data_IF_264527908222
#
_entry.id   IF_264527908222
#
_cell.length_a   1.000
_cell.length_b   1.000
_cell.length_c   1.000
_cell.angle_alpha   90.00
_cell.angle_beta   90.00
_cell.angle_gamma   90.00
#
_symmetry.space_group_name_H-M   'P 1'
#
loop_
_entity.id
_entity.type
_entity.pdbx_description
1 polymer ?
#
# COMPACT_ATOMS: atom_id res chain seq x y z
N UNK A 1 -20.47 -5.25 4.35
CA UNK A 1 -20.08 -4.02 4.60
C UNK A 1 -19.75 -3.93 6.10
N UNK A 2 -20.61 -3.51 6.96
CA UNK A 2 -20.80 -4.05 8.58
C UNK A 2 -19.98 -4.99 8.62
N UNK A 3 -20.23 -6.22 8.10
CA UNK A 3 -19.36 -6.93 8.65
C UNK A 3 -17.60 -6.95 9.02
N UNK A 4 -17.47 -6.07 7.69
CA UNK A 4 -16.08 -5.70 7.53
C UNK A 4 -15.17 -4.69 8.17
N UNK A 5 -16.44 -3.55 8.42
CA UNK A 5 -16.06 -2.73 9.44
C UNK A 5 -15.66 -3.19 10.44
N UNK A 6 -16.95 -3.97 10.98
CA UNK A 6 -16.64 -4.58 12.86
C UNK A 6 -15.17 -5.41 12.73
N UNK A 7 -14.71 -5.95 11.76
CA UNK A 7 -13.71 -6.63 11.85
C UNK A 7 -12.55 -5.90 11.71
N UNK A 8 -12.23 -5.21 10.92
CA UNK A 8 -11.50 -3.89 11.14
C UNK A 8 -11.22 -3.59 12.29
N UNK A 9 -12.22 -2.94 13.01
CA UNK A 9 -12.46 -2.45 14.24
C UNK A 9 -11.79 -4.01 15.53
N UNK A 10 -11.84 -4.70 15.36
CA UNK A 10 -11.76 -5.72 15.99
C UNK A 10 -9.88 -5.50 16.11
N UNK A 11 -10.03 -6.07 15.08
CA UNK A 11 -8.44 -6.67 14.41
C UNK A 11 -7.30 -5.29 14.98
N UNK A 12 -8.02 -4.15 14.91
CA UNK A 12 -7.07 -3.08 15.00
C UNK A 12 -7.26 -2.80 17.17
N UNK A 13 -8.45 -2.59 17.68
CA UNK A 13 -8.74 -2.88 19.00
C UNK A 13 -7.62 -4.16 19.84
N UNK A 14 -7.78 -5.04 19.28
CA UNK A 14 -6.62 -6.17 19.39
C UNK A 14 -5.19 -5.87 19.19
N UNK A 15 -4.79 -5.31 18.46
CA UNK A 15 -3.34 -4.52 18.12
C UNK A 15 -3.13 -3.64 19.05
N UNK A 16 -4.17 -3.07 19.47
CA UNK A 16 -3.90 -2.02 20.46
C UNK A 16 -3.86 -2.32 22.04
N UNK A 17 -4.57 -3.53 22.31
CA UNK A 17 -4.20 -4.27 23.65
C UNK A 17 -2.81 -4.84 23.93
N UNK A 18 -2.69 -5.64 22.80
CA UNK A 18 -1.13 -6.38 22.44
C UNK A 18 -0.04 -5.30 22.58
N UNK A 19 -0.14 -4.66 21.96
CA UNK A 19 1.09 -3.25 21.46
C UNK A 19 0.74 -1.88 21.59
N UNK A 20 0.24 -1.27 22.78
CA UNK A 20 -0.16 0.15 23.25
C UNK A 20 0.78 0.98 23.02
N UNK A 21 2.09 0.39 22.83
CA UNK A 21 3.49 1.55 22.60
C UNK A 21 3.99 1.27 21.52
N UNK A 22 3.82 0.52 20.92
CA UNK A 22 4.50 0.39 19.55
C UNK A 22 2.81 1.08 18.12
N UNK A 23 1.81 1.05 18.71
CA UNK A 23 0.52 1.26 18.45
C UNK A 23 0.51 2.68 18.19
N UNK A 24 1.20 3.59 19.48
CA UNK A 24 1.59 5.29 19.84
C UNK A 24 2.39 5.69 18.54
N UNK A 25 3.90 4.78 18.55
CA UNK A 25 4.35 5.09 17.85
C UNK A 25 3.98 5.15 16.36
N UNK A 26 3.48 4.22 15.60
CA UNK A 26 3.27 3.87 14.57
C UNK A 26 2.42 4.97 14.27
N UNK A 27 0.97 5.16 14.95
CA UNK A 27 0.50 6.59 14.57
C UNK A 27 0.93 7.97 14.01
N UNK A 28 2.18 8.04 15.36
CA UNK A 28 3.06 9.07 15.42
C UNK A 28 3.91 9.52 13.52
N UNK A 29 4.21 8.07 13.49
CA UNK A 29 4.73 8.16 12.20
C UNK A 29 4.36 8.30 11.36
N UNK A 30 3.01 7.66 10.60
CA UNK A 30 2.33 7.56 9.78
C UNK A 30 1.53 9.27 9.66
N UNK A 31 1.34 10.06 10.95
CA UNK A 31 1.00 11.23 11.02
C UNK A 31 2.38 12.37 10.55
N UNK A 32 3.43 11.86 11.42
CA UNK A 32 4.69 11.93 10.51
C UNK A 32 5.29 12.94 8.89
N UNK A 33 4.88 11.56 8.42
CA UNK A 33 5.02 10.63 7.00
C UNK A 33 3.85 12.00 6.36
N UNK A 34 2.68 11.51 6.69
CA UNK A 34 1.29 12.66 5.65
C UNK A 34 1.75 13.86 5.70
N UNK A 35 2.46 14.44 6.32
CA UNK A 35 1.91 15.97 6.64
C UNK A 35 3.18 16.60 7.27
N UNK A 36 4.67 16.02 7.42
CA UNK A 36 5.76 16.85 7.87
C UNK A 36 5.84 18.03 6.88
N UNK A 37 6.04 18.01 4.90
CA UNK A 37 6.08 18.50 4.02
C UNK A 37 5.59 19.98 4.11
N UNK A 38 3.99 19.76 4.35
CA UNK A 38 3.12 20.77 4.60
C UNK A 38 2.77 21.48 5.83
N UNK A 39 2.75 21.21 6.98
CA UNK A 39 3.45 22.03 8.49
C UNK A 39 4.72 22.22 8.34
N UNK A 40 6.05 22.10 7.50
CA UNK A 40 7.16 22.51 7.62
C UNK A 40 6.30 23.72 6.32
N UNK A 41 5.94 23.73 5.83
CA UNK A 41 5.73 25.15 4.55
C UNK A 41 4.84 26.16 5.30
N UNK A 42 4.05 25.31 6.46
CA UNK A 42 2.88 26.34 7.35
C UNK A 42 3.48 26.99 8.44
N UNK A 43 4.91 26.39 9.06
CA UNK A 43 5.78 26.67 9.89
C UNK A 43 6.16 27.98 9.11
N UNK A 44 7.11 27.94 7.91
CA UNK A 44 8.12 28.89 7.18
C UNK A 44 7.56 29.60 7.25
N UNK A 45 6.17 29.86 6.58
CA UNK A 45 5.04 31.15 6.33
C UNK A 45 4.34 31.50 7.32
N UNK A 46 4.54 31.21 9.06
CA UNK A 46 4.08 31.46 10.49
C UNK A 46 5.50 32.66 10.41
N UNK A 47 6.83 31.86 9.93
CA UNK A 47 8.08 32.83 10.61
C UNK A 47 8.28 33.71 9.91
N UNK A 48 7.93 34.07 8.91
CA UNK A 48 8.07 34.90 8.14
C UNK A 48 6.43 36.21 8.31
N UNK A 49 5.40 35.64 8.09
CA UNK A 49 4.62 36.34 9.19
C UNK A 49 5.13 37.04 9.79
N UNK A 50 5.29 36.54 10.93
CA UNK A 50 5.42 36.98 12.54
C UNK A 50 6.85 38.30 12.45
N UNK A 51 7.89 37.72 11.64
CA UNK A 51 8.48 38.37 11.33
C UNK A 51 8.06 40.29 10.63
N UNK A 52 7.66 39.86 9.67
CA UNK A 52 7.12 40.97 8.85
C UNK A 52 6.24 41.87 10.34
N UNK A 53 5.44 41.07 10.82
CA UNK A 53 4.96 41.89 11.45
C UNK A 53 5.69 42.39 12.80
N UNK A 54 6.88 42.20 13.15
CA UNK A 54 7.55 42.42 13.95
C UNK A 54 8.08 44.14 13.15
N UNK A 55 8.64 43.89 12.04
CA UNK A 55 8.91 44.97 11.25
C UNK A 55 8.32 46.16 11.06
N UNK A 56 7.20 45.73 10.48
CA UNK A 56 6.07 47.11 10.82
C UNK A 56 6.17 47.75 12.18
N UNK A 57 5.87 46.90 12.96
CA UNK A 57 5.70 47.57 14.13
C UNK A 57 6.69 48.36 14.83
N UNK A 58 8.24 47.61 14.23
CA UNK A 58 9.19 48.93 14.16
C UNK A 58 9.59 50.13 13.13
N UNK A 59 8.45 49.82 12.35
CA UNK A 59 8.47 50.84 11.38
C UNK A 59 7.54 52.20 11.71
N UNK A 60 6.72 51.51 12.11
CA UNK A 60 5.21 52.24 13.25
C UNK A 60 6.19 53.06 14.19
N UNK A 61 6.77 52.31 15.01
CA UNK A 61 7.37 53.42 16.25
C UNK A 61 8.69 54.63 15.42
N UNK A 62 8.93 54.69 14.54
CA UNK A 62 9.78 54.90 13.58
C UNK A 62 9.13 56.57 12.91
N UNK A 63 7.97 56.19 12.48
CA UNK A 63 7.04 56.82 11.96
C UNK A 63 6.62 57.79 12.85
N UNK A 64 6.27 57.81 14.14
CA UNK A 64 5.90 58.61 15.32
C UNK A 64 6.73 59.39 15.17
N UNK A 65 8.08 59.34 15.62
CA UNK A 65 9.22 60.03 15.52
C UNK A 65 9.60 60.71 14.92
N UNK A 66 9.30 60.53 13.52
CA UNK A 66 9.58 61.11 11.96
C UNK A 66 8.53 62.44 12.70
N UNK A 67 7.14 61.65 12.75
CA UNK A 67 5.72 62.99 13.11
C UNK A 67 6.10 64.10 14.14
N UNK A 68 6.70 63.42 15.21
CA UNK A 68 6.71 63.94 16.69
C UNK A 68 8.17 65.26 16.20
N UNK A 69 8.71 64.66 15.12
CA UNK A 69 9.87 65.90 14.95
C UNK A 69 9.62 66.85 13.76
N UNK A 70 8.48 66.77 12.84
CA UNK A 70 7.97 67.53 12.33
C UNK A 70 8.71 67.39 10.61
N UNK A 71 9.19 66.25 10.44
CA UNK A 71 9.80 65.84 9.35
C UNK A 71 8.69 65.29 8.25
N UNK A 72 7.38 64.87 8.81
CA UNK A 72 6.40 64.14 7.83
C UNK A 72 5.20 65.47 8.56
N UNK A 73 4.16 65.69 7.70
CA UNK A 73 2.90 66.14 7.72
C UNK A 73 1.66 65.38 7.95
N UNK A 74 0.97 65.71 8.88
CA UNK A 74 -0.12 64.93 9.34
C UNK A 74 -1.06 63.75 8.11
N UNK A 75 -1.22 64.64 7.11
CA UNK A 75 -1.45 64.02 5.72
C UNK A 75 -1.07 62.71 6.07
N UNK A 76 0.21 62.62 5.69
CA UNK A 76 0.79 61.45 4.89
C UNK A 76 1.63 60.49 6.39
N UNK A 77 1.25 61.04 7.30
CA UNK A 77 1.73 60.07 8.62
C UNK A 77 0.29 59.16 8.69
N UNK A 78 -0.99 60.22 8.59
CA UNK A 78 -2.30 58.90 8.74
C UNK A 78 -2.15 58.00 7.71
N UNK A 79 -1.83 58.50 6.63
CA UNK A 79 -2.29 57.46 5.02
C UNK A 79 -0.93 56.09 5.26
N UNK A 80 0.37 56.46 5.39
CA UNK A 80 1.17 55.40 6.03
C UNK A 80 1.03 54.79 7.60
N UNK A 81 0.09 55.37 8.47
CA UNK A 81 -0.27 54.70 9.33
C UNK A 81 -1.37 53.50 9.12
N UNK A 82 -2.30 54.41 8.18
CA UNK A 82 -3.63 53.15 8.02
C UNK A 82 -2.68 52.08 6.57
N UNK A 83 -2.07 52.34 5.80
CA UNK A 83 -1.14 51.42 5.07
C UNK A 83 -0.73 50.24 6.07
N UNK A 84 0.02 50.39 7.61
CA UNK A 84 0.67 49.50 8.19
C UNK A 84 -0.22 49.10 9.38
N UNK A 85 -1.39 49.24 9.32
CA UNK A 85 -2.42 48.98 10.43
C UNK A 85 -3.41 47.96 9.43
N UNK A 86 -3.55 48.18 8.21
CA UNK A 86 -4.47 46.98 7.59
C UNK A 86 -3.33 46.07 7.03
N UNK A 87 -2.04 46.42 6.60
CA UNK A 87 -0.90 45.13 6.39
C UNK A 87 -0.91 44.50 7.57
N UNK A 88 -1.19 45.23 9.08
CA UNK A 88 -0.50 44.15 10.57
C UNK A 88 -2.23 43.40 10.62
N UNK A 89 -3.32 44.28 10.42
CA UNK A 89 -4.51 43.27 9.94
C UNK A 89 -4.66 42.04 9.36
N UNK A 90 -3.99 41.86 8.46
CA UNK A 90 -4.23 40.77 7.53
C UNK A 90 -2.75 39.80 8.11
N UNK A 91 -1.67 40.16 8.56
CA UNK A 91 -0.92 39.44 8.92
C UNK A 91 -1.09 38.78 10.75
N UNK A 92 -2.26 39.34 10.82
CA UNK A 92 -2.58 38.97 12.29
C UNK A 92 -3.48 37.67 11.92
N UNK A 93 -4.43 38.16 10.78
CA UNK A 93 -5.42 36.89 10.45
C UNK A 93 -4.61 35.51 9.61
N UNK A 94 -3.55 35.94 8.82
CA UNK A 94 -2.69 34.95 8.23
C UNK A 94 -1.93 34.10 9.09
N UNK A 95 -1.57 34.99 10.02
CA UNK A 95 -0.45 34.15 11.16
C UNK A 95 -2.04 32.78 12.71
N UNK A 96 -3.18 33.85 12.46
CA UNK A 96 -4.30 32.88 13.26
C UNK A 96 -4.33 31.81 12.26
N UNK A 97 -4.97 32.14 10.92
CA UNK A 97 -4.88 31.13 10.03
C UNK A 97 -4.23 29.85 10.28
N UNK A 98 -2.61 30.43 9.99
CA UNK A 98 -1.52 29.05 10.12
C UNK A 98 -1.45 28.61 10.98
N UNK A 99 -1.24 29.29 12.54
CA UNK A 99 -1.46 28.42 13.50
C UNK A 99 -2.71 27.89 14.11
N UNK A 100 -4.22 27.86 13.63
CA UNK A 100 -4.86 27.01 14.10
C UNK A 100 -4.63 25.48 12.79
N UNK A 101 -3.87 26.36 11.57
CA UNK A 101 -3.64 24.75 10.94
C UNK A 101 -2.62 24.13 11.29
N UNK A 102 -1.65 24.58 12.14
CA UNK A 102 -0.49 23.56 12.59
C UNK A 102 -1.24 22.80 13.98
N UNK A 103 -2.10 23.44 14.13
CA UNK A 103 -2.49 23.19 15.53
C UNK A 103 -3.48 21.78 15.28
N UNK A 104 -4.31 22.16 13.85
CA UNK A 104 -4.99 20.91 13.78
C UNK A 104 -4.44 19.48 13.09
N UNK A 105 -2.91 19.59 12.55
CA UNK A 105 -1.92 18.81 12.53
C UNK A 105 -1.36 18.47 13.99
N UNK A 106 -1.16 19.18 15.04
CA UNK A 106 -0.55 18.89 16.05
C UNK A 106 -1.47 18.10 16.99
N UNK A 107 -3.06 18.05 16.95
CA UNK A 107 -3.79 17.53 17.67
C UNK A 107 -3.86 15.65 18.08
N UNK A 108 -2.14 15.10 17.04
CA UNK A 108 -2.45 13.87 16.77
C UNK A 108 -2.04 12.67 17.83
N UNK A 109 -0.83 13.50 18.58
CA UNK A 109 -0.38 12.64 19.89
C UNK A 109 -1.58 12.38 20.98
N UNK A 110 -2.37 13.61 20.98
CA UNK A 110 -3.59 13.70 21.99
C UNK A 110 -4.66 12.36 21.14
N UNK A 111 -4.58 12.48 20.30
CA UNK A 111 -5.48 11.41 19.27
C UNK A 111 -5.00 9.95 19.88
N UNK A 112 -3.91 9.38 19.47
CA UNK A 112 -3.70 8.63 19.65
C UNK A 112 -4.54 7.63 21.56
N UNK A 113 -3.95 8.48 22.57
CA UNK A 113 -4.37 8.20 23.62
C UNK A 113 -5.34 8.06 23.71
N UNK A 114 -6.32 9.19 23.20
CA UNK A 114 -8.12 9.15 22.85
C UNK A 114 -8.47 8.07 22.57
N UNK A 115 -7.80 7.11 22.02
CA UNK A 115 -7.99 5.69 20.79
C UNK A 115 -8.07 4.80 21.57
N UNK A 116 -6.86 4.79 22.31
CA UNK A 116 -6.92 3.65 23.66
C UNK A 116 -7.36 3.82 24.90
N UNK A 117 -8.08 4.89 25.08
CA UNK A 117 -9.00 4.87 25.94
C UNK A 117 -10.29 4.74 25.27
N UNK A 118 -10.84 4.48 24.32
CA UNK A 118 -12.13 4.18 23.75
C UNK A 118 -12.19 2.64 23.63
N UNK A 119 -11.02 2.10 23.22
CA UNK A 119 -10.06 0.58 23.26
C UNK A 119 -10.67 -0.06 24.49
N UNK A 120 -10.30 0.69 25.31
CA UNK A 120 -10.46 -0.04 26.88
C UNK A 120 -11.13 0.29 27.47
N UNK A 121 -12.66 1.44 26.75
CA UNK A 121 -14.34 0.91 27.18
C UNK A 121 -14.79 0.18 26.34
N UNK A 122 -14.69 -0.04 25.55
CA UNK A 122 -15.61 -0.61 24.98
C UNK A 122 -14.43 -2.47 24.49
N UNK A 123 -15.17 -3.21 25.17
CA UNK A 123 -14.30 -4.21 25.48
C UNK A 123 -14.06 -5.75 24.91
N UNK A 124 -15.93 -5.87 24.48
CA UNK A 124 -16.56 -6.42 23.98
C UNK A 124 -17.43 -5.85 22.87
N UNK A 125 -16.67 -6.29 21.24
CA UNK A 125 -17.25 -5.55 19.94
C UNK A 125 -17.96 -6.56 19.50
N UNK A 126 -19.31 -7.22 20.51
CA UNK A 126 -20.15 -8.38 19.92
C UNK A 126 -21.11 -7.39 19.29
N UNK A 127 -21.59 -6.46 18.81
CA UNK A 127 -22.27 -6.23 18.19
C UNK A 127 -22.31 -4.91 17.53
N UNK A 128 -23.00 -5.07 15.98
CA UNK A 128 -22.65 -3.63 15.49
C UNK A 128 -23.93 -2.55 15.80
N UNK A 129 -23.54 -1.23 16.32
CA UNK A 129 -23.88 -0.37 16.67
C UNK A 129 -23.94 0.81 16.19
N UNK A 130 -24.66 1.87 16.04
CA UNK A 130 -24.45 2.68 15.41
C UNK A 130 -23.64 3.93 15.72
N UNK A 131 -23.67 3.79 17.23
CA UNK A 131 -23.09 4.35 17.97
C UNK A 131 -21.53 4.01 18.46
N UNK A 132 -21.29 2.72 18.25
CA UNK A 132 -19.97 1.93 18.14
C UNK A 132 -18.97 2.58 16.62
N UNK A 133 -20.01 2.91 15.39
CA UNK A 133 -19.67 2.95 14.44
C UNK A 133 -19.36 4.77 14.49
N UNK A 134 -20.17 5.67 14.67
CA UNK A 134 -19.84 6.96 15.02
C UNK A 134 -18.33 7.25 16.06
N UNK A 135 -18.51 6.81 17.09
CA UNK A 135 -17.07 6.61 17.89
C UNK A 135 -15.80 6.12 17.03
N UNK A 136 -15.85 5.37 16.46
CA UNK A 136 -14.78 4.55 16.16
C UNK A 136 -14.54 4.41 14.46
N UNK A 137 -15.00 5.35 13.66
CA UNK A 137 -15.05 5.66 12.26
C UNK A 137 -15.05 6.74 11.69
N UNK A 138 -13.72 7.38 10.91
CA UNK A 138 -14.43 8.94 10.64
C UNK A 138 -15.14 9.09 9.59
N UNK A 139 -14.88 8.09 8.25
CA UNK A 139 -15.20 8.11 7.32
C UNK A 139 -14.68 6.47 6.08
N UNK A 140 -15.89 6.21 5.84
CA UNK A 140 -15.82 4.77 4.88
C UNK A 140 -15.57 5.16 3.24
N UNK A 141 -14.59 4.93 2.86
CA UNK A 141 -14.58 5.33 1.27
C UNK A 141 -14.41 4.63 0.17
N UNK A 142 -15.76 4.04 -0.72
CA UNK A 142 -16.00 2.99 -1.29
C UNK A 142 -15.50 3.37 -2.76
N UNK A 143 -14.51 2.56 -3.51
CA UNK A 143 -14.04 2.27 -4.74
C UNK A 143 -15.10 1.59 -5.94
N UNK A 144 -15.00 2.21 -6.87
CA UNK A 144 -16.01 1.62 -7.78
C UNK A 144 -15.36 0.43 -8.20
N UNK A 145 -16.35 -0.66 -8.05
CA UNK A 145 -16.52 -2.32 -8.31
C UNK A 145 -15.94 -2.98 -9.91
N UNK A 146 -14.06 -3.03 -9.64
CA UNK A 146 -13.74 -3.67 -10.31
C UNK A 146 -13.73 -5.17 -11.16
N UNK A 147 -14.08 -5.63 -12.48
CA UNK A 147 -14.08 -6.94 -12.94
C UNK A 147 -12.53 -7.40 -12.99
N UNK A 148 -12.06 -8.27 -12.25
CA UNK A 148 -10.70 -9.12 -12.11
C UNK A 148 -11.24 -10.24 -12.55
N UNK A 149 -10.81 -10.94 -13.54
CA UNK A 149 -10.70 -12.40 -13.83
C UNK A 149 -12.06 -12.74 -13.43
N UNK A 150 -13.24 -12.28 -13.39
CA UNK A 150 -14.50 -12.57 -13.73
C UNK A 150 -15.36 -12.58 -12.25
N UNK A 151 -14.30 -12.29 -11.21
CA UNK A 151 -14.54 -11.76 -9.76
C UNK A 151 -14.96 -10.31 -9.57
N UNK A 152 -16.05 -9.65 -9.31
CA UNK A 152 -16.38 -8.94 -8.81
C UNK A 152 -15.80 -8.16 -7.69
N UNK A 153 -14.72 -7.41 -7.68
CA UNK A 153 -13.75 -6.90 -6.53
C UNK A 153 -14.35 -5.95 -6.20
N UNK A 154 -14.43 -4.88 -4.91
CA UNK A 154 -14.49 -3.40 -4.55
C UNK A 154 -13.40 -3.36 -2.90
N UNK A 155 -12.67 -2.54 -3.47
CA UNK A 155 -11.88 -2.13 -2.82
C UNK A 155 -12.42 -0.96 -1.28
N UNK A 156 -12.44 -1.40 -0.21
CA UNK A 156 -12.82 -0.21 0.63
C UNK A 156 -12.21 0.01 1.88
N UNK A 157 -11.81 1.56 1.97
CA UNK A 157 -11.40 1.89 2.54
C UNK A 157 -11.91 2.65 4.14
N UNK A 158 -11.27 2.24 4.95
CA UNK A 158 -11.91 2.63 6.18
C UNK A 158 -10.63 3.40 7.12
N UNK A 159 -11.45 4.54 7.62
CA UNK A 159 -10.78 5.97 8.09
C UNK A 159 -11.23 5.42 9.71
N UNK A 160 -11.00 5.30 10.68
CA UNK A 160 -10.99 5.08 12.34
C UNK A 160 -10.58 6.89 12.64
N UNK A 161 -11.35 6.99 13.68
CA UNK A 161 -11.86 7.99 14.18
C UNK A 161 -10.11 7.60 14.88
N UNK A 162 -9.47 9.25 14.98
CA UNK A 162 -7.93 9.62 16.07
C UNK A 162 -6.85 8.85 14.95
N UNK A 163 -6.92 7.50 14.14
CA UNK A 163 -5.73 7.40 13.86
C UNK A 163 -5.93 7.52 12.16
N UNK A 164 -6.83 7.49 11.87
CA UNK A 164 -7.06 7.66 10.11
C UNK A 164 -6.94 5.96 9.04
N UNK A 165 -6.04 6.26 8.12
CA UNK A 165 -5.84 4.71 7.77
C UNK A 165 -5.09 3.88 8.01
N UNK A 166 -5.45 3.27 8.96
CA UNK A 166 -4.70 2.28 9.78
C UNK A 166 -4.89 0.91 9.18
N UNK A 167 -3.31 0.73 8.25
CA UNK A 167 -3.06 -0.23 7.45
C UNK A 167 -2.26 -1.40 8.86
N UNK A 168 -3.12 -2.42 9.72
CA UNK A 168 -2.12 -3.76 10.29
C UNK A 168 -0.86 -4.20 9.67
N UNK A 169 -0.27 -4.41 10.23
CA UNK A 169 0.06 -5.57 10.15
C UNK A 169 -0.27 -6.96 9.47
N UNK A 170 -0.55 -7.75 7.99
CA UNK A 170 -0.71 -8.73 8.18
C UNK A 170 0.06 -9.50 8.60
N UNK A 171 -1.01 -9.86 10.28
CA UNK A 171 -0.56 -11.71 10.83
C UNK A 171 -0.47 -12.57 10.17
N UNK A 172 0.68 -12.84 9.51
CA UNK A 172 0.65 -13.96 9.01
C UNK A 172 -0.50 -14.66 9.97
N UNK A 173 -1.33 -15.14 8.77
CA UNK A 173 -2.26 -16.25 9.06
C UNK A 173 -1.54 -17.34 9.14
N UNK A 174 -1.19 -17.93 9.90
CA UNK A 174 -0.45 -19.18 9.36
C UNK A 174 -1.60 -19.54 8.30
N UNK A 175 -1.07 -20.13 7.70
CA UNK A 175 -1.74 -20.54 6.22
C UNK A 175 -2.48 -21.76 6.67
N UNK A 176 -3.89 -21.91 6.61
CA UNK A 176 -4.57 -23.36 6.73
C UNK A 176 -4.38 -24.01 5.08
N UNK A 177 -3.95 -24.68 5.29
CA UNK A 177 -2.59 -25.16 4.37
C UNK A 177 -4.02 -26.16 3.06
N UNK A 178 -4.48 -24.68 2.63
CA UNK A 178 -4.40 -25.39 1.21
C UNK A 178 -3.35 -26.18 0.35
N UNK A 179 -3.21 -26.84 -0.24
CA UNK A 179 -2.70 -28.09 -0.45
C UNK A 179 -1.94 -27.13 -2.37
N UNK A 180 -1.22 -26.09 -1.89
CA UNK A 180 -0.41 -25.13 -3.10
C UNK A 180 0.10 -26.38 -3.69
N UNK A 181 0.20 -26.51 -5.03
CA UNK A 181 0.68 -27.02 -5.68
C UNK A 181 1.97 -26.66 -6.19
N UNK A 182 2.89 -26.37 -5.25
CA UNK A 182 5.02 -26.19 -5.57
C UNK A 182 4.83 -26.88 -6.57
N UNK A 183 4.72 -25.98 -7.85
CA UNK A 183 6.12 -26.43 -8.86
C UNK A 183 7.39 -26.17 -8.56
N UNK A 184 7.85 -27.49 -7.66
CA UNK A 184 9.51 -27.24 -6.91
C UNK A 184 10.08 -27.45 -8.34
N UNK A 185 10.30 -26.34 -9.67
CA UNK A 185 11.48 -26.47 -10.13
C UNK A 185 12.67 -26.24 -9.39
N UNK A 186 13.27 -27.18 -8.77
CA UNK A 186 14.83 -27.20 -8.28
C UNK A 186 15.86 -26.35 -9.39
N UNK A 187 16.14 -25.21 -8.48
CA UNK A 187 16.92 -24.76 -9.70
C UNK A 187 18.03 -25.30 -9.83
N UNK A 188 19.00 -25.51 -11.40
CA UNK A 188 19.72 -26.93 -11.51
C UNK A 188 21.22 -26.79 -10.78
N UNK A 189 21.44 -25.69 -10.27
CA UNK A 189 22.60 -25.39 -9.27
C UNK A 189 22.42 -26.00 -7.76
N UNK A 190 21.21 -26.18 -7.81
CA UNK A 190 20.86 -27.14 -5.65
C UNK A 190 20.98 -28.32 -6.14
N UNK A 191 21.06 -29.54 -7.34
CA UNK A 191 21.11 -30.63 -7.12
C UNK A 191 22.55 -31.29 -6.91
N UNK A 192 22.86 -32.30 -6.30
CA UNK A 192 23.58 -33.28 -6.25
C UNK A 192 24.00 -33.69 -7.39
N UNK A 193 25.32 -34.22 -7.17
CA UNK A 193 25.56 -34.59 -8.24
C UNK A 193 24.96 -36.04 -9.23
N UNK A 194 24.76 -37.34 -8.20
CA UNK A 194 23.63 -37.91 -8.84
C UNK A 194 22.41 -37.76 -9.22
N UNK A 195 21.50 -36.54 -8.81
CA UNK A 195 20.37 -35.99 -9.61
C UNK A 195 20.51 -35.16 -10.53
N UNK A 196 21.68 -34.71 -10.88
CA UNK A 196 22.22 -34.18 -12.24
C UNK A 196 22.17 -35.47 -12.96
N UNK A 197 23.10 -36.88 -12.55
CA UNK A 197 23.68 -37.85 -13.39
C UNK A 197 22.02 -38.50 -13.80
N UNK A 198 20.89 -38.56 -12.95
CA UNK A 198 19.81 -39.34 -12.98
C UNK A 198 18.92 -38.17 -14.17
N UNK A 199 18.90 -37.26 -13.84
CA UNK A 199 18.69 -36.21 -15.04
C UNK A 199 18.85 -36.62 -16.45
N UNK A 200 20.02 -36.33 -16.53
CA UNK A 200 20.76 -36.76 -18.07
C UNK A 200 20.27 -37.81 -18.24
N UNK A 201 20.17 -38.86 -17.65
CA UNK A 201 19.82 -40.44 -18.29
C UNK A 201 18.30 -40.35 -18.25
N UNK A 202 17.65 -39.60 -17.58
CA UNK A 202 16.09 -39.01 -18.47
C UNK A 202 16.12 -38.63 -19.38
N UNK A 203 16.98 -37.03 -19.77
CA UNK A 203 17.01 -37.12 -21.02
C UNK A 203 17.29 -37.37 -22.26
N UNK A 204 18.10 -38.36 -22.03
CA UNK A 204 19.05 -39.50 -22.85
C UNK A 204 17.90 -40.39 -23.56
N UNK A 205 16.79 -41.04 -22.40
CA UNK A 205 16.09 -41.94 -22.57
C UNK A 205 14.85 -41.37 -23.20
N UNK A 206 14.53 -40.09 -23.06
CA UNK A 206 13.38 -39.12 -24.14
C UNK A 206 13.79 -38.79 -25.60
N UNK A 207 15.04 -38.55 -25.50
CA UNK A 207 15.11 -37.74 -26.44
C UNK A 207 15.64 -39.32 -27.39
N UNK A 208 15.71 -40.58 -27.26
CA UNK A 208 16.17 -41.86 -27.66
C UNK A 208 14.77 -41.99 -27.95
N UNK A 209 14.01 -42.39 -27.07
CA UNK A 209 12.11 -42.30 -27.68
C UNK A 209 11.65 -41.61 -29.06
N UNK A 210 11.90 -40.50 -28.47
CA UNK A 210 11.36 -39.26 -29.74
C UNK A 210 12.12 -39.05 -31.14
N UNK A 211 13.43 -39.99 -30.65
CA UNK A 211 14.10 -40.54 -32.52
C UNK A 211 13.52 -41.21 -32.69
N UNK A 212 13.18 -42.44 -31.58
CA UNK A 212 12.43 -43.65 -32.52
C UNK A 212 11.04 -43.59 -32.87
N UNK A 213 10.65 -42.69 -32.21
CA UNK A 213 8.98 -42.49 -32.96
C UNK A 213 9.23 -41.61 -34.28
N UNK A 214 10.33 -40.42 -34.21
CA UNK A 214 9.94 -39.88 -35.40
C UNK A 214 10.59 -40.73 -36.83
N UNK A 215 11.21 -42.17 -36.50
CA UNK A 215 11.58 -42.87 -37.36
C UNK A 215 10.86 -44.12 -37.58
N UNK A 216 9.75 -44.16 -36.51
CA UNK A 216 8.65 -44.82 -36.73
C UNK A 216 7.65 -44.37 -37.17
N UNK A 217 7.47 -43.61 -37.25
CA UNK A 217 6.41 -42.48 -38.26
C UNK A 217 6.90 -42.21 -39.51
N UNK A 218 8.68 -41.98 -39.91
CA UNK A 218 8.48 -41.65 -41.49
C UNK A 218 8.76 -43.16 -41.97
N UNK A 219 8.52 -44.28 -41.17
CA UNK A 219 8.82 -45.63 -41.64
C UNK A 219 7.21 -46.17 -41.98
N UNK A 220 6.00 -45.39 -41.22
CA UNK A 220 5.13 -46.00 -41.52
C UNK A 220 4.71 -44.86 -42.53
N UNK A 221 4.83 -43.77 -42.66
CA UNK A 221 4.37 -42.89 -43.99
C UNK A 221 4.79 -43.56 -44.93
N UNK A 222 6.79 -44.28 -45.43
CA UNK A 222 7.09 -44.60 -45.80
C UNK A 222 6.21 -46.22 -46.98
N UNK A 223 6.12 -46.80 -45.66
CA UNK A 223 4.93 -47.95 -45.63
C UNK A 223 3.39 -47.42 -46.33
N UNK A 224 2.97 -46.36 -46.15
CA UNK A 224 1.75 -46.21 -46.13
C UNK A 224 1.90 -45.64 -48.52
N UNK A 225 3.06 -44.97 -48.37
CA UNK A 225 3.55 -44.64 -49.69
C UNK A 225 3.35 -45.83 -50.58
N UNK A 226 3.70 -46.97 -50.26
CA UNK A 226 4.55 -48.47 -50.90
C UNK A 226 3.48 -49.42 -50.91
N UNK A 227 2.29 -48.65 -50.18
CA UNK A 227 0.99 -50.02 -49.75
C UNK A 227 0.45 -49.91 -51.51
N UNK A 228 0.26 -50.98 -52.29
CA UNK A 228 -0.63 -51.04 -53.26
C UNK A 228 0.18 -50.50 -54.28
N UNK A 229 1.57 -50.23 -54.87
CA UNK A 229 2.49 -50.42 -55.67
C UNK A 229 3.68 -51.80 -55.59
N UNK A 230 3.89 -52.13 -56.85
CA UNK A 230 4.36 -53.44 -57.51
C UNK A 230 5.61 -53.84 -56.23
N UNK A 231 6.36 -52.81 -55.46
CA UNK A 231 7.40 -52.47 -54.54
C UNK A 231 7.23 -52.93 -52.96
N UNK A 232 5.93 -53.14 -52.46
CA UNK A 232 5.10 -53.72 -51.28
C UNK A 232 6.20 -54.80 -50.81
N UNK A 233 6.96 -54.53 -49.75
CA UNK A 233 8.01 -55.32 -49.31
C UNK A 233 6.56 -56.04 -48.49
N UNK A 234 6.38 -57.59 -48.88
CA UNK A 234 5.53 -58.16 -47.81
C UNK A 234 6.94 -58.66 -46.50
N UNK A 235 6.18 -58.84 -45.42
CA UNK A 235 7.02 -60.07 -44.40
C UNK A 235 7.32 -60.73 -44.72
N UNK A 236 8.68 -61.18 -44.68
CA UNK A 236 9.24 -62.65 -45.32
C UNK A 236 8.55 -63.35 -44.02
N UNK A 237 7.45 -64.34 -44.25
CA UNK A 237 7.39 -65.31 -43.12
C UNK A 237 8.45 -66.23 -42.91
N UNK A 238 9.73 -66.07 -41.80
CA UNK A 238 10.37 -66.61 -40.85
C UNK A 238 9.85 -67.99 -41.27
N UNK A 239 10.20 -68.98 -42.65
CA UNK A 239 9.68 -70.45 -42.72
C UNK A 239 9.80 -71.30 -41.16
N UNK A 240 8.21 -71.45 -40.24
CA UNK A 240 8.18 -73.05 -39.89
C UNK A 240 8.10 -73.87 -40.89
N UNK A 241 9.23 -74.78 -41.49
CA UNK A 241 9.12 -75.47 -42.52
C UNK A 241 10.13 -77.03 -41.65
N UNK A 242 9.34 -78.02 -41.07
CA UNK A 242 10.16 -79.52 -41.49
C UNK A 242 11.52 -79.66 -40.67
N UNK A 243 10.82 -80.58 -39.05
CA UNK A 243 11.50 -81.81 -38.94
C UNK A 243 10.54 -82.70 -38.14
N UNK A 244 9.91 -83.23 -39.28
CA UNK A 244 9.04 -85.05 -38.81
C UNK A 244 10.53 -85.61 -39.15
N UNK A 245 10.78 -86.62 -38.58
CA UNK A 245 11.16 -88.28 -38.42
C UNK A 245 11.97 -88.35 -37.08
#
# INVERSE_FOLDING_TARGET
MESLVLEAIRRVSGYVRENEAEFIERVREKSELQQEAAVRESRKKLSKAKRRREEISGLIKKLYEAYATGKIPENHFSELLTGYDTEQKTLDGEIERLQAEIDRYNTDSVRADKFIELVKRHTEFNEFSASLLNEFVEKIIVHEATKVNGVREQEVEIYLNFIGKFDLPEQEEQPEETPVRKSKKKRRHEMTEEQRAALRERDKVRYARKVAAKKAAKEAQRAAILKGTAYEIRPQEAGAAHAAI
#
